data_IF_399805182417
#
_entry.id   IF_399805182417
#
_cell.length_a   1.000
_cell.length_b   1.000
_cell.length_c   1.000
_cell.angle_alpha   90.00
_cell.angle_beta   90.00
_cell.angle_gamma   90.00
#
_symmetry.space_group_name_H-M   'P 1'
#
loop_
_entity.id
_entity.type
_entity.pdbx_description
1 polymer ?
#
# COMPACT_ATOMS: atom_id res chain seq x y z
N UNK A 1 -9.68 -14.27 -12.71
CA UNK A 1 -9.95 -12.96 -13.48
C UNK A 1 -9.93 -11.92 -12.46
N UNK A 2 -9.46 -11.15 -13.45
CA UNK A 2 -9.30 -9.23 -12.50
C UNK A 2 -10.58 -8.90 -11.74
N UNK A 3 -10.31 -7.98 -10.64
CA UNK A 3 -11.31 -6.99 -9.71
C UNK A 3 -11.36 -5.99 -10.67
N UNK A 4 -12.59 -5.30 -10.65
CA UNK A 4 -13.03 -4.08 -10.96
C UNK A 4 -12.26 -3.49 -10.93
N UNK A 5 -11.25 -2.98 -9.22
CA UNK A 5 -10.37 -2.62 -9.09
C UNK A 5 -9.23 -2.65 -10.05
N UNK A 6 -8.40 -3.84 -10.13
CA UNK A 6 -7.83 -4.40 -10.96
C UNK A 6 -7.92 -3.96 -12.40
N UNK A 7 -9.07 -3.85 -12.94
CA UNK A 7 -9.31 -3.81 -14.79
C UNK A 7 -9.28 -2.00 -14.41
N UNK A 8 -9.89 -0.60 -13.67
CA UNK A 8 -9.66 0.08 -13.64
C UNK A 8 -8.19 1.36 -13.33
N UNK A 9 -7.69 0.46 -12.43
CA UNK A 9 -6.36 0.95 -12.06
C UNK A 9 -5.18 0.30 -13.55
N UNK A 10 -5.40 -0.87 -14.22
CA UNK A 10 -4.66 -0.92 -15.40
C UNK A 10 -4.79 -0.05 -16.76
N UNK A 11 -5.80 1.05 -16.77
CA UNK A 11 -6.46 1.86 -17.49
C UNK A 11 -5.49 3.10 -17.30
N UNK A 12 -4.53 2.95 -15.93
CA UNK A 12 -4.07 3.98 -15.35
C UNK A 12 -2.71 4.01 -15.59
N UNK A 13 -2.17 2.65 -16.03
CA UNK A 13 -0.62 2.07 -15.85
C UNK A 13 -0.38 1.21 -14.58
N UNK A 14 -1.31 1.40 -13.61
CA UNK A 14 -0.70 0.95 -12.07
C UNK A 14 -1.81 -0.89 -11.69
N UNK A 15 -1.06 -0.97 -11.29
CA UNK A 15 -1.80 -2.29 -10.21
C UNK A 15 -2.27 -1.97 -9.14
N UNK A 16 -3.35 -2.51 -8.80
CA UNK A 16 -4.34 -2.22 -7.22
C UNK A 16 -2.85 -2.68 -6.08
N UNK A 17 -2.04 -3.45 -6.15
CA UNK A 17 -1.18 -3.91 -5.46
C UNK A 17 0.22 -2.57 -5.47
N UNK A 18 0.54 -2.04 -6.69
CA UNK A 18 1.06 -0.92 -6.65
C UNK A 18 0.54 0.24 -6.07
N UNK A 19 -0.75 0.37 -6.27
CA UNK A 19 -1.00 1.69 -5.84
C UNK A 19 -1.29 1.70 -3.60
N UNK A 20 -1.87 0.47 -3.60
CA UNK A 20 -1.41 -0.08 -2.18
C UNK A 20 -0.12 0.51 -1.63
N UNK A 21 0.56 -0.39 -1.73
CA UNK A 21 2.38 0.04 -1.72
C UNK A 21 2.05 1.94 -1.48
N UNK A 22 2.15 2.47 -2.81
CA UNK A 22 2.40 4.04 -2.57
C UNK A 22 1.63 4.62 -1.44
N UNK A 23 0.69 3.91 -0.87
CA UNK A 23 -0.10 4.20 0.05
C UNK A 23 0.49 4.37 1.06
N UNK A 24 1.04 2.96 1.29
CA UNK A 24 1.60 3.04 3.14
C UNK A 24 2.72 3.20 3.12
N UNK A 25 3.67 3.46 1.78
CA UNK A 25 5.05 4.50 2.12
C UNK A 25 4.52 5.72 2.44
N UNK A 26 4.07 6.44 1.82
CA UNK A 26 3.21 7.75 2.52
C UNK A 26 2.83 7.68 3.64
N UNK A 27 1.92 7.05 3.81
CA UNK A 27 1.20 7.03 5.10
C UNK A 27 2.35 6.75 6.31
N UNK A 28 2.92 5.58 6.30
CA UNK A 28 3.80 4.98 7.46
C UNK A 28 5.36 5.06 7.19
N UNK A 29 5.88 5.87 6.09
CA UNK A 29 7.00 6.10 5.65
C UNK A 29 7.25 7.56 6.27
N UNK A 30 6.06 8.69 5.20
CA UNK A 30 6.36 10.14 5.32
C UNK A 30 7.52 10.39 5.00
N UNK A 31 8.19 11.45 5.31
CA UNK A 31 9.42 12.04 4.89
C UNK A 31 10.62 11.00 5.72
N UNK A 32 10.38 10.48 6.60
CA UNK A 32 12.11 9.72 6.68
C UNK A 32 11.74 8.27 6.05
N UNK A 33 10.93 7.85 5.80
CA UNK A 33 10.76 6.78 4.57
C UNK A 33 10.23 5.34 5.66
N UNK A 34 10.32 4.30 5.15
CA UNK A 34 9.78 3.06 5.52
C UNK A 34 10.63 1.93 5.01
N UNK A 35 10.69 0.97 5.90
CA UNK A 35 11.86 0.11 5.37
C UNK A 35 11.56 -0.93 4.51
N UNK A 36 11.75 -2.16 3.75
CA UNK A 36 11.02 -3.17 2.78
C UNK A 36 10.61 -4.21 3.91
N UNK A 37 10.84 -3.83 4.96
CA UNK A 37 10.96 -5.19 6.06
C UNK A 37 9.09 -4.58 6.82
N UNK A 38 9.45 -3.34 7.31
CA UNK A 38 8.71 -2.91 8.04
C UNK A 38 7.40 -2.65 6.81
N UNK A 39 7.44 -2.30 5.67
CA UNK A 39 6.19 -2.25 4.26
C UNK A 39 5.94 -3.60 4.31
N UNK A 40 6.39 -4.34 4.37
CA UNK A 40 6.15 -6.23 3.95
C UNK A 40 5.33 -6.12 4.92
N UNK A 41 5.99 -6.13 6.28
CA UNK A 41 4.73 -6.35 7.43
C UNK A 41 3.37 -5.50 7.61
N UNK A 42 3.37 -4.23 6.96
CA UNK A 42 2.20 -3.78 7.12
C UNK A 42 1.56 -3.73 5.98
N UNK A 43 1.81 -4.45 5.08
CA UNK A 43 0.94 -4.80 3.32
C UNK A 43 0.78 -6.13 3.71
N UNK A 44 1.25 -7.36 4.57
CA UNK A 44 1.02 -8.44 5.19
C UNK A 44 1.41 -9.16 4.25
N UNK A 45 2.51 -9.49 3.63
CA UNK A 45 2.83 -9.71 2.23
C UNK A 45 4.42 -10.20 3.17
N UNK A 46 4.94 -11.27 2.26
CA UNK A 46 6.89 -11.82 1.69
C UNK A 46 7.50 -10.68 1.99
N UNK A 47 8.48 -10.93 2.51
CA UNK A 47 9.90 -9.89 2.17
C UNK A 47 9.74 -9.94 0.37
N UNK A 48 10.18 -10.93 0.05
CA UNK A 48 10.95 -11.12 -1.31
C UNK A 48 9.66 -10.49 -2.11
N UNK A 49 8.33 -10.61 -1.78
CA UNK A 49 7.50 -10.30 -2.55
C UNK A 49 7.15 -8.53 -2.62
N UNK A 50 7.34 -8.10 -1.48
CA UNK A 50 7.57 -6.68 -1.25
C UNK A 50 8.86 -6.12 -2.14
N UNK A 51 10.52 -6.63 -2.15
CA UNK A 51 11.25 -6.44 -2.48
C UNK A 51 11.00 -6.44 -3.94
N UNK A 52 10.71 -7.15 -4.92
CA UNK A 52 10.06 -7.45 -6.15
C UNK A 52 9.43 -6.19 -6.44
N UNK A 53 8.30 -5.88 -5.59
CA UNK A 53 6.90 -4.89 -6.26
C UNK A 53 7.71 -3.85 -6.09
N UNK A 54 8.49 -2.92 -4.90
CA UNK A 54 9.18 -2.21 -4.67
C UNK A 54 10.36 -1.12 -5.93
N UNK A 55 11.08 -2.73 -6.06
CA UNK A 55 12.02 -2.66 -6.84
C UNK A 55 11.58 -1.99 -8.62
N UNK A 56 10.29 -2.60 -8.89
CA UNK A 56 10.11 -1.92 -10.23
C UNK A 56 9.16 -0.57 -9.99
N UNK A 57 8.98 -0.32 -8.86
CA UNK A 57 8.51 1.21 -8.71
C UNK A 57 9.65 1.69 -8.55
N UNK A 58 10.49 1.73 -7.87
CA UNK A 58 11.93 2.55 -8.22
C UNK A 58 12.32 3.13 -9.41
N UNK A 59 12.08 1.90 -10.39
CA UNK A 59 12.72 1.88 -12.05
C UNK A 59 11.46 2.44 -12.70
N UNK A 60 10.28 2.26 -12.39
CA UNK A 60 9.22 3.27 -12.65
C UNK A 60 9.30 4.73 -11.88
N UNK A 61 10.50 5.05 -11.51
CA UNK A 61 10.64 6.92 -10.98
C UNK A 61 9.71 7.11 -9.77
N UNK A 62 8.23 6.26 -9.42
CA UNK A 62 7.63 6.67 -8.15
C UNK A 62 8.05 6.45 -6.65
N UNK A 63 9.28 5.64 -6.77
CA UNK A 63 9.79 5.59 -5.44
C UNK A 63 11.20 5.48 -5.43
N UNK A 64 11.87 5.82 -3.97
CA UNK A 64 13.33 5.96 -3.98
C UNK A 64 13.82 5.08 -3.43
N UNK A 65 15.35 4.80 -2.87
CA UNK A 65 15.87 4.36 -1.95
C UNK A 65 16.51 5.67 -1.37
N UNK A 66 16.31 5.87 -0.05
CA UNK A 66 17.71 6.70 0.70
C UNK A 66 17.98 6.12 1.73
N UNK A 67 19.65 6.49 2.33
CA UNK A 67 20.31 5.72 2.98
C UNK A 67 19.99 5.07 4.49
N UNK A 68 19.38 4.35 5.37
CA UNK A 68 19.18 4.22 6.20
C UNK A 68 19.97 4.49 7.81
N UNK A 69 19.86 4.06 8.75
CA UNK A 69 20.75 3.86 9.80
C UNK A 69 22.03 3.11 9.57
N UNK A 70 21.83 2.27 8.84
CA UNK A 70 23.73 1.34 8.68
C UNK A 70 23.84 1.08 6.73
N UNK A 71 24.83 0.76 6.83
CA UNK A 71 25.29 0.78 5.33
C UNK A 71 24.28 -0.10 4.93
N UNK A 72 23.51 -1.02 5.39
CA UNK A 72 22.63 -2.52 5.17
C UNK A 72 21.35 -2.19 4.83
N UNK A 73 21.08 -1.12 5.36
CA UNK A 73 19.74 -0.55 5.54
C UNK A 73 19.16 0.61 4.48
N UNK A 74 18.17 0.84 4.01
CA UNK A 74 17.50 1.66 3.31
C UNK A 74 16.42 2.09 3.48
N UNK A 75 16.02 2.99 3.16
CA UNK A 75 14.13 3.54 3.89
C UNK A 75 13.82 3.72 2.02
N UNK A 76 12.38 3.44 1.82
CA UNK A 76 12.04 3.60 0.72
C UNK A 76 10.82 4.89 0.90
N UNK A 77 11.31 5.99 0.30
CA UNK A 77 10.34 7.23 0.18
C UNK A 77 9.59 7.51 -1.41
N UNK A 78 8.73 8.36 -1.53
CA UNK A 78 8.00 8.42 -2.78
C UNK A 78 8.97 9.51 -3.01
N UNK A 79 8.82 9.64 -4.51
CA UNK A 79 9.43 10.81 -5.27
C UNK A 79 8.36 11.88 -5.96
N UNK A 80 8.81 12.82 -6.14
CA UNK A 80 7.52 13.66 -6.83
C UNK A 80 6.42 13.17 -7.79
N UNK A 81 7.38 12.18 -8.85
CA UNK A 81 6.64 11.71 -9.50
C UNK A 81 5.52 10.34 -9.01
N UNK A 82 6.24 9.96 -7.75
CA UNK A 82 5.17 8.83 -7.14
C UNK A 82 4.14 9.51 -6.14
N UNK A 83 4.65 10.92 -5.92
CA UNK A 83 3.03 11.95 -5.02
C UNK A 83 2.19 12.57 -5.94
N UNK A 84 2.70 12.60 -6.85
CA UNK A 84 1.85 13.10 -8.39
C UNK A 84 0.71 12.38 -8.87
N UNK A 85 1.30 11.16 -8.53
CA UNK A 85 0.72 9.96 -9.29
C UNK A 85 -0.26 9.48 -8.19
N UNK A 86 0.15 9.60 -6.88
CA UNK A 86 -1.39 9.64 -6.09
C UNK A 86 -2.29 9.91 -5.81
N UNK A 87 -1.94 11.33 -5.78
CA UNK A 87 -2.74 12.54 -5.97
C UNK A 87 -3.81 12.05 -6.90
N UNK A 88 -3.60 11.79 -8.20
CA UNK A 88 -4.27 11.64 -8.95
C UNK A 88 -4.88 10.17 -8.79
N UNK A 89 -4.46 9.14 -8.72
CA UNK A 89 -5.45 7.99 -7.77
C UNK A 89 -5.83 7.50 -6.60
N UNK A 90 -5.73 8.78 -5.97
CA UNK A 90 -6.82 8.57 -4.58
C UNK A 90 -8.43 8.92 -4.49
N UNK A 91 -8.78 9.73 -5.86
CA UNK A 91 -10.02 10.62 -5.98
C UNK A 91 -10.52 9.74 -6.79
N UNK A 92 -9.70 9.00 -7.66
CA UNK A 92 -10.51 7.90 -8.22
C UNK A 92 -10.63 6.43 -7.45
N UNK A 93 -10.15 6.10 -6.83
CA UNK A 93 -10.31 4.99 -5.72
C UNK A 93 -11.14 5.32 -4.75
N UNK A 94 -11.37 6.54 -4.35
CA UNK A 94 -12.74 7.19 -3.67
C UNK A 94 -14.03 6.92 -4.12
N UNK A 95 -13.74 7.73 -5.53
CA UNK A 95 -15.50 7.37 -6.37
C UNK A 95 -15.59 5.95 -6.39
N UNK A 96 -14.28 5.03 -6.97
CA UNK A 96 -15.06 3.66 -7.12
C UNK A 96 -15.21 3.01 -5.94
N UNK A 97 -14.64 3.35 -5.08
CA UNK A 97 -15.29 2.81 -3.49
C UNK A 97 -16.79 3.27 -3.29
N UNK A 98 -16.98 4.38 -3.65
CA UNK A 98 -18.62 5.28 -3.34
C UNK A 98 -19.09 4.32 -4.33
N UNK A 99 -18.87 4.23 -5.02
CA UNK A 99 -20.06 3.55 -6.42
C UNK A 99 -20.46 2.04 -5.49
N UNK A 100 -19.06 1.36 -5.75
CA UNK A 100 -19.40 -0.10 -5.01
C UNK A 100 -19.97 -0.32 -3.76
N UNK A 101 -20.13 0.73 -3.05
CA UNK A 101 -20.47 0.73 -1.13
C UNK A 101 -22.00 1.51 -1.13
N UNK A 102 -21.88 2.26 -2.50
CA UNK A 102 -23.66 3.33 -2.39
C UNK A 102 -24.64 2.91 -1.80
N UNK A 103 -25.16 1.06 -1.42
CA UNK A 103 -26.06 0.68 -1.31
C UNK A 103 -25.87 0.16 0.46
N UNK A 104 -24.64 0.35 0.71
CA UNK A 104 -24.67 -0.05 2.25
C UNK A 104 -24.56 1.66 3.14
N UNK A 105 -24.92 1.51 4.45
CA UNK A 105 -24.88 2.55 5.35
C UNK A 105 -23.63 2.83 6.08
N UNK A 106 -23.41 4.11 6.17
CA UNK A 106 -22.43 4.51 7.08
C UNK A 106 -22.40 3.34 8.29
N UNK A 107 -23.00 3.30 9.21
CA UNK A 107 -23.26 2.63 10.29
C UNK A 107 -22.82 1.10 9.66
N UNK A 108 -22.87 0.89 8.94
CA UNK A 108 -22.25 -1.01 8.46
C UNK A 108 -20.93 -0.81 7.96
N UNK A 109 -20.64 0.21 7.09
CA UNK A 109 -19.67 0.26 6.77
C UNK A 109 -19.12 0.37 8.13
N UNK A 110 -18.83 1.30 8.89
CA UNK A 110 -17.63 1.29 10.33
C UNK A 110 -18.05 0.14 11.08
N UNK A 111 -18.93 -0.81 10.94
CA UNK A 111 -19.07 -2.13 11.94
C UNK A 111 -17.72 -3.17 10.84
N UNK A 112 -17.97 -3.06 9.30
CA UNK A 112 -17.13 -3.87 8.58
C UNK A 112 -15.87 -3.39 9.00
N UNK A 113 -15.56 -2.36 9.10
CA UNK A 113 -13.98 -1.79 9.17
C UNK A 113 -13.93 -2.13 11.17
N UNK A 114 -14.65 -2.09 11.93
CA UNK A 114 -14.11 -2.52 12.86
C UNK A 114 -13.69 -3.58 13.00
N UNK A 115 -14.52 -4.59 12.06
CA UNK A 115 -14.17 -6.23 12.40
C UNK A 115 -12.99 -6.11 11.40
N UNK A 116 -12.66 -5.57 10.46
CA UNK A 116 -11.76 -5.74 9.71
C UNK A 116 -10.62 -5.15 10.56
N UNK A 117 -10.06 -4.44 10.87
CA UNK A 117 -9.15 -3.52 11.62
C UNK A 117 -9.01 -4.82 12.94
N UNK A 118 -10.09 -5.30 13.40
CA UNK A 118 -9.59 -6.64 14.71
C UNK A 118 -9.12 -7.78 14.00
N UNK A 119 -9.70 -8.44 12.68
CA UNK A 119 -8.73 -9.31 11.94
C UNK A 119 -7.27 -8.88 11.84
N UNK A 120 -7.11 -8.05 11.03
CA UNK A 120 -5.82 -7.15 10.83
C UNK A 120 -4.84 -7.31 11.69
N UNK A 121 -5.46 -6.52 13.32
CA UNK A 121 -4.30 -6.70 14.74
C UNK A 121 -4.07 -8.16 14.96
N UNK A 122 -5.07 -9.45 14.54
CA UNK A 122 -4.62 -10.87 15.13
C UNK A 122 -3.61 -11.20 14.27
N UNK A 123 -4.05 -10.87 12.99
CA UNK A 123 -3.02 -11.54 12.11
C UNK A 123 -1.39 -10.79 12.04
N UNK A 124 -1.87 -9.64 12.93
CA UNK A 124 0.00 -8.92 12.89
C UNK A 124 0.68 -9.71 14.35
N UNK A 125 0.08 -9.94 15.52
CA UNK A 125 -0.02 -10.32 16.01
C UNK A 125 0.91 -12.04 16.36
N UNK A 126 -0.01 -13.11 15.33
CA UNK A 126 0.26 -13.99 14.47
C UNK A 126 1.44 -13.79 13.93
N UNK A 127 2.11 -13.05 13.62
CA UNK A 127 3.42 -13.24 12.20
C UNK A 127 4.60 -14.01 12.82
N UNK A 128 4.17 -14.76 11.87
CA UNK A 128 5.48 -15.79 11.66
C UNK A 128 6.77 -15.74 12.94
N UNK A 129 7.12 -15.03 13.08
CA UNK A 129 8.63 -15.09 14.22
C UNK A 129 8.25 -15.05 15.33
N UNK A 130 6.89 -15.43 15.94
CA UNK A 130 6.38 -16.03 16.82
C UNK A 130 6.21 -17.99 16.86
N UNK A 131 6.42 -18.17 16.57
CA UNK A 131 6.12 -19.64 16.52
C UNK A 131 7.41 -20.72 17.05
#
# INVERSE_FOLDING_TARGET
MASGFDKHFARLGITQAQFRTLLAIRERGGVAGITPSALADHLLIERATASVLTSRMVEQGWVARKPGKNRRTFQLVLTAAGKRLLEKLIPRAVALANQTLSDISRHELRQMQASLQLVEARLRTAAPGQE
#
